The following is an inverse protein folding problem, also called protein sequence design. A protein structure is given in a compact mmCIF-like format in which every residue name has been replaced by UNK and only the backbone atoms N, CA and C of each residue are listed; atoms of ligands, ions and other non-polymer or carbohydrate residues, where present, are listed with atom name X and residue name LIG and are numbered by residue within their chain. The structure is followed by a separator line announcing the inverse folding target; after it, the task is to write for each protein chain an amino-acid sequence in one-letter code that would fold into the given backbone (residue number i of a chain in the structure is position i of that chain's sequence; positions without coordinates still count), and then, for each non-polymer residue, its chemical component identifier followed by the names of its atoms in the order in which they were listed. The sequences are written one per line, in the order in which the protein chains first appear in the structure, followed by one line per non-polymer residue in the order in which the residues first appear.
data_IF_256222764846
#
_entry.id   IF_256222764846
#
_cell.length_a   1.000
_cell.length_b   1.000
_cell.length_c   1.000
_cell.angle_alpha   90.00
_cell.angle_beta   90.00
_cell.angle_gamma   90.00
#
_symmetry.space_group_name_H-M   'P 1'
#
loop_
_entity.id
_entity.type
_entity.pdbx_description
1 polymer ?
#
# COMPACT_ATOMS: atom_id res chain seq x y z
N UNK A 1 -23.12 38.90 48.10
CA UNK A 1 -24.24 37.90 48.12
C UNK A 1 -25.42 37.62 46.88
N UNK A 2 -24.93 37.27 45.66
CA UNK A 2 -26.18 36.84 44.76
C UNK A 2 -26.27 35.28 44.26
N UNK A 3 -27.46 34.82 44.55
CA UNK A 3 -27.73 33.39 44.10
C UNK A 3 -28.21 33.12 42.73
N UNK A 4 -28.20 32.58 42.51
CA UNK A 4 -27.62 31.95 41.10
C UNK A 4 -29.24 30.53 40.63
N UNK A 5 -30.10 30.98 40.15
CA UNK A 5 -30.68 29.89 40.03
C UNK A 5 -31.17 29.33 38.62
N UNK A 6 -30.87 27.81 38.99
CA UNK A 6 -30.49 27.28 37.03
C UNK A 6 -31.54 26.24 37.28
N UNK A 7 -32.70 26.61 36.45
CA UNK A 7 -33.92 26.17 35.97
C UNK A 7 -33.13 24.80 35.19
N UNK A 8 -33.77 23.38 35.48
CA UNK A 8 -33.12 22.46 34.85
C UNK A 8 -34.47 21.68 34.12
N UNK A 9 -34.84 21.88 32.55
CA UNK A 9 -35.58 21.94 31.40
C UNK A 9 -35.38 19.98 31.45
N UNK A 10 -36.46 19.36 31.65
CA UNK A 10 -36.74 17.92 31.52
C UNK A 10 -37.15 17.78 30.27
N UNK A 11 -36.25 17.64 29.12
CA UNK A 11 -36.48 17.26 27.67
C UNK A 11 -36.85 15.42 27.90
N UNK A 12 -38.44 15.34 27.53
CA UNK A 12 -38.93 13.15 27.49
C UNK A 12 -39.06 13.42 25.75
N UNK A 13 -37.51 12.60 25.26
CA UNK A 13 -37.67 12.19 24.24
C UNK A 13 -38.19 10.66 24.19
N UNK A 14 -39.37 10.11 23.57
CA UNK A 14 -39.99 9.18 23.63
C UNK A 14 -39.30 8.35 22.45
N UNK A 15 -38.03 7.43 22.45
CA UNK A 15 -37.75 6.82 21.16
C UNK A 15 -38.45 5.65 20.95
N UNK A 16 -39.28 5.82 19.43
CA UNK A 16 -39.68 4.07 19.11
C UNK A 16 -39.27 2.92 19.63
N UNK A 17 -39.59 2.03 20.15
CA UNK A 17 -39.60 0.69 20.46
C UNK A 17 -39.14 0.03 19.29
N UNK A 18 -37.35 -0.58 19.45
CA UNK A 18 -36.92 -1.24 18.59
C UNK A 18 -37.60 -2.46 17.62
N UNK A 19 -38.46 -3.36 18.44
CA UNK A 19 -39.81 -4.42 17.55
C UNK A 19 -40.06 -3.49 16.28
N UNK A 20 -40.67 -2.25 16.53
CA UNK A 20 -41.45 -1.91 15.33
C UNK A 20 -40.33 -1.35 14.30
N UNK A 21 -39.46 -1.25 14.13
CA UNK A 21 -38.15 -1.02 13.20
C UNK A 21 -37.88 -2.21 12.35
N UNK A 22 -37.53 -3.60 12.85
CA UNK A 22 -37.35 -4.48 12.10
C UNK A 22 -38.31 -4.96 11.59
N UNK A 23 -39.59 -4.98 11.60
CA UNK A 23 -40.91 -5.40 11.23
C UNK A 23 -41.22 -4.50 10.22
N UNK A 24 -40.90 -3.36 9.83
CA UNK A 24 -40.41 -2.40 8.73
C UNK A 24 -39.49 -2.49 7.55
N UNK A 25 -38.16 -2.67 8.28
CA UNK A 25 -37.55 -3.16 7.25
C UNK A 25 -37.56 -4.51 6.18
N UNK A 26 -38.24 -5.43 6.73
CA UNK A 26 -38.55 -7.03 6.19
C UNK A 26 -39.73 -6.63 5.21
N UNK A 27 -40.98 -5.96 5.25
CA UNK A 27 -41.62 -5.53 4.43
C UNK A 27 -41.54 -4.79 3.18
N UNK A 28 -40.26 -3.98 3.16
CA UNK A 28 -39.70 -3.34 2.05
C UNK A 28 -39.01 -3.94 1.21
N UNK A 29 -38.07 -5.40 2.03
CA UNK A 29 -37.01 -5.80 1.42
C UNK A 29 -38.20 -7.03 0.37
N UNK A 30 -39.25 -7.50 1.01
CA UNK A 30 -39.70 -8.73 0.02
C UNK A 30 -40.59 -7.82 -1.07
N UNK A 31 -40.96 -6.29 -1.39
CA UNK A 31 -41.46 -5.78 -2.19
C UNK A 31 -40.54 -5.59 -3.14
N UNK A 32 -39.87 -5.07 -2.72
CA UNK A 32 -38.19 -4.50 -3.79
C UNK A 32 -37.96 -5.95 -4.49
N UNK A 33 -37.50 -7.14 -3.63
CA UNK A 33 -37.63 -7.95 -4.88
C UNK A 33 -38.56 -8.82 -5.83
N UNK A 34 -39.81 -8.64 -5.12
CA UNK A 34 -40.82 -8.80 -6.26
C UNK A 34 -41.45 -7.87 -7.47
N UNK A 35 -41.04 -6.68 -7.22
CA UNK A 35 -40.78 -5.92 -8.30
C UNK A 35 -39.62 -5.95 -9.01
N UNK A 36 -38.01 -6.30 -8.65
CA UNK A 36 -37.36 -6.73 -9.41
C UNK A 36 -37.47 -7.86 -10.20
N UNK A 37 -38.25 -9.24 -9.69
CA UNK A 37 -38.49 -10.11 -10.61
C UNK A 37 -38.90 -9.56 -11.51
N UNK A 38 -40.29 -9.11 -11.52
CA UNK A 38 -41.39 -8.61 -12.78
C UNK A 38 -40.22 -7.74 -13.61
N UNK A 39 -39.59 -6.85 -13.75
CA UNK A 39 -39.05 -6.00 -14.29
C UNK A 39 -37.54 -6.94 -14.89
N UNK A 40 -37.50 -7.70 -14.36
CA UNK A 40 -36.11 -8.48 -15.01
C UNK A 40 -36.88 -9.85 -16.12
N UNK A 41 -38.27 -9.90 -16.19
CA UNK A 41 -38.95 -10.57 -16.91
C UNK A 41 -39.43 -9.85 -18.39
N UNK A 42 -38.54 -9.64 -19.06
CA UNK A 42 -39.32 -8.70 -20.34
C UNK A 42 -40.33 -9.20 -21.12
N UNK A 43 -41.28 -8.14 -20.83
CA UNK A 43 -42.62 -8.31 -22.01
C UNK A 43 -42.93 -8.89 -23.01
N UNK A 44 -44.49 -9.12 -22.43
CA UNK A 44 -45.62 -9.70 -23.32
C UNK A 44 -45.78 -11.45 -23.01
N UNK A 45 -46.18 -12.30 -22.37
CA UNK A 45 -47.28 -13.49 -22.39
C UNK A 45 -48.49 -12.52 -22.19
N UNK A 46 -49.09 -12.40 -22.95
CA UNK A 46 -50.50 -11.82 -22.23
C UNK A 46 -50.58 -13.47 -21.65
N UNK A 47 -51.82 -13.02 -21.00
CA UNK A 47 -52.93 -13.73 -20.15
C UNK A 47 -53.29 -15.04 -20.16
N UNK A 48 -52.67 -15.92 -21.04
CA UNK A 48 -53.03 -17.25 -21.14
C UNK A 48 -52.64 -18.16 -20.01
N UNK A 49 -53.54 -18.82 -19.26
CA UNK A 49 -53.30 -19.82 -18.23
C UNK A 49 -51.78 -20.36 -17.86
N UNK A 50 -50.53 -19.79 -18.00
CA UNK A 50 -49.24 -20.16 -17.55
C UNK A 50 -49.25 -21.09 -16.51
N UNK A 51 -49.13 -22.50 -16.97
CA UNK A 51 -49.45 -23.27 -16.15
C UNK A 51 -47.92 -23.83 -15.66
N UNK A 52 -47.79 -23.98 -14.60
CA UNK A 52 -46.27 -24.84 -13.85
C UNK A 52 -45.76 -25.98 -14.93
N UNK A 53 -46.62 -26.46 -15.86
CA UNK A 53 -45.91 -27.45 -16.66
C UNK A 53 -44.95 -26.85 -18.05
N UNK A 54 -45.76 -25.67 -17.99
CA UNK A 54 -45.22 -24.93 -19.45
C UNK A 54 -43.79 -23.95 -18.82
N UNK A 55 -43.82 -23.49 -17.23
CA UNK A 55 -42.57 -22.96 -17.28
C UNK A 55 -41.78 -23.15 -17.04
N UNK A 56 -41.67 -24.50 -16.12
CA UNK A 56 -40.96 -25.60 -15.57
C UNK A 56 -39.61 -25.79 -16.92
N UNK A 57 -40.00 -26.11 -18.17
CA UNK A 57 -39.01 -26.62 -18.94
C UNK A 57 -38.02 -25.69 -19.31
N UNK A 58 -38.84 -24.48 -19.80
CA UNK A 58 -37.98 -22.89 -19.63
C UNK A 58 -37.24 -22.76 -18.22
N UNK A 59 -37.05 -22.64 -17.09
CA UNK A 59 -36.13 -22.80 -15.76
C UNK A 59 -35.13 -23.58 -16.10
N UNK A 60 -35.91 -24.96 -16.15
CA UNK A 60 -34.81 -26.10 -16.63
C UNK A 60 -33.59 -25.44 -17.28
N UNK A 61 -34.08 -25.00 -18.73
CA UNK A 61 -33.33 -24.69 -19.72
C UNK A 61 -31.99 -23.66 -19.41
N UNK A 62 -32.78 -22.64 -18.88
CA UNK A 62 -31.96 -21.62 -17.85
C UNK A 62 -30.88 -21.32 -17.51
N UNK A 63 -31.76 -22.53 -16.02
CA UNK A 63 -30.47 -23.31 -15.04
C UNK A 63 -29.33 -24.25 -15.71
N UNK A 64 -29.26 -24.62 -16.86
CA UNK A 64 -28.53 -25.84 -17.48
C UNK A 64 -27.45 -24.37 -17.98
N UNK A 65 -28.53 -23.74 -18.79
CA UNK A 65 -27.12 -22.92 -19.61
C UNK A 65 -26.07 -22.05 -18.73
N UNK A 66 -26.72 -21.50 -17.35
CA UNK A 66 -26.12 -20.78 -16.61
C UNK A 66 -25.12 -21.72 -15.72
N UNK A 67 -25.49 -22.90 -15.55
CA UNK A 67 -24.32 -24.08 -15.39
C UNK A 67 -23.20 -23.85 -16.40
N UNK A 68 -23.28 -24.00 -17.47
CA UNK A 68 -22.25 -23.96 -18.80
C UNK A 68 -21.36 -22.95 -18.22
N UNK A 69 -22.33 -21.39 -18.70
CA UNK A 69 -21.59 -20.02 -18.67
C UNK A 69 -20.92 -20.10 -17.39
N UNK A 70 -21.18 -20.49 -16.14
CA UNK A 70 -20.37 -20.93 -15.04
C UNK A 70 -19.44 -21.55 -14.92
N UNK A 71 -19.81 -22.32 -15.73
CA UNK A 71 -17.99 -23.87 -16.28
C UNK A 71 -17.34 -22.89 -16.76
N UNK A 72 -17.75 -22.48 -17.85
CA UNK A 72 -17.01 -21.52 -19.11
C UNK A 72 -16.05 -20.44 -18.30
N UNK A 73 -16.56 -19.45 -17.64
CA UNK A 73 -15.99 -18.88 -17.01
C UNK A 73 -15.10 -19.23 -15.77
N UNK A 74 -15.16 -20.46 -15.38
CA UNK A 74 -14.08 -20.76 -14.41
C UNK A 74 -13.54 -21.28 -15.15
N UNK A 75 -12.91 -21.99 -16.32
CA UNK A 75 -12.34 -22.10 -17.11
C UNK A 75 -11.05 -21.14 -17.16
N UNK A 76 -11.82 -19.91 -17.67
CA UNK A 76 -10.97 -19.04 -18.62
C UNK A 76 -10.42 -18.17 -16.98
N UNK A 77 -10.92 -18.51 -16.07
CA UNK A 77 -10.06 -17.78 -14.53
C UNK A 77 -9.04 -18.17 -14.75
N UNK A 78 -9.45 -19.78 -15.12
CA UNK A 78 -8.34 -20.99 -14.38
C UNK A 78 -6.91 -20.25 -14.90
N UNK A 79 -7.32 -20.41 -16.55
CA UNK A 79 -6.27 -20.06 -17.40
C UNK A 79 -5.61 -18.83 -17.04
N UNK A 80 -6.13 -17.71 -17.29
CA UNK A 80 -5.75 -16.43 -16.76
C UNK A 80 -5.12 -16.11 -15.76
N UNK A 81 -5.58 -17.62 -14.68
CA UNK A 81 -4.26 -17.83 -13.60
C UNK A 81 -3.01 -18.28 -13.65
N UNK A 82 -2.99 -19.17 -14.82
CA UNK A 82 -1.69 -19.60 -15.10
C UNK A 82 -0.90 -18.58 -15.78
N UNK A 83 -1.53 -17.85 -17.33
CA UNK A 83 -0.32 -17.04 -17.35
C UNK A 83 -0.18 -15.83 -16.84
N UNK A 84 -0.76 -15.82 -15.88
CA UNK A 84 -0.32 -14.81 -14.64
C UNK A 84 1.31 -15.52 -13.76
N UNK A 85 1.02 -16.30 -13.24
CA UNK A 85 1.95 -17.31 -12.79
C UNK A 85 3.45 -17.30 -13.67
N UNK A 86 2.79 -17.68 -15.21
CA UNK A 86 4.16 -17.94 -16.31
C UNK A 86 4.47 -16.43 -16.45
N UNK A 87 3.67 -15.17 -16.22
CA UNK A 87 4.59 -13.93 -15.92
C UNK A 87 5.03 -13.56 -14.95
N UNK A 88 4.77 -13.74 -13.74
CA UNK A 88 5.47 -13.92 -12.68
C UNK A 88 6.79 -14.11 -12.64
N UNK A 89 6.17 -15.50 -13.30
CA UNK A 89 8.00 -16.59 -13.03
C UNK A 89 9.32 -15.50 -14.00
N UNK A 90 8.66 -15.26 -15.52
CA UNK A 90 9.06 -14.88 -16.70
C UNK A 90 9.91 -13.14 -15.72
N UNK A 91 8.95 -12.58 -15.68
CA UNK A 91 9.66 -11.18 -14.54
C UNK A 91 10.74 -11.46 -13.46
N UNK A 92 10.72 -12.77 -12.39
CA UNK A 92 11.59 -12.94 -11.20
C UNK A 92 12.96 -13.46 -11.91
N UNK A 93 12.86 -13.58 -13.66
CA UNK A 93 14.09 -14.23 -14.27
C UNK A 93 14.46 -12.93 -14.73
N UNK A 94 13.39 -12.17 -15.04
CA UNK A 94 14.11 -11.07 -15.97
C UNK A 94 14.69 -10.12 -14.98
N UNK A 95 14.30 -9.26 -13.81
CA UNK A 95 14.49 -8.33 -12.82
C UNK A 95 16.13 -8.50 -12.72
N UNK A 96 16.58 -10.29 -12.21
CA UNK A 96 18.18 -9.86 -11.73
C UNK A 96 19.29 -9.74 -12.95
N UNK A 97 18.63 -10.49 -14.26
CA UNK A 97 19.49 -10.35 -15.38
C UNK A 97 19.91 -8.79 -15.89
N UNK A 98 18.41 -7.83 -15.79
CA UNK A 98 18.67 -6.49 -15.86
C UNK A 98 19.05 -5.79 -14.75
N UNK A 99 18.84 -6.19 -13.53
CA UNK A 99 19.86 -5.49 -12.70
C UNK A 99 21.48 -5.77 -12.66
N UNK A 100 21.75 -6.96 -13.02
CA UNK A 100 23.47 -7.23 -12.91
C UNK A 100 23.91 -6.29 -14.34
N UNK A 101 23.28 -5.86 -15.40
CA UNK A 101 23.68 -5.66 -16.40
C UNK A 101 23.83 -3.93 -16.00
N UNK A 102 22.32 -3.36 -15.58
CA UNK A 102 22.67 -1.80 -14.77
C UNK A 102 23.41 -1.63 -13.57
N UNK A 103 23.65 -2.78 -12.62
CA UNK A 103 24.69 -2.49 -12.11
C UNK A 103 25.95 -2.33 -12.34
N UNK A 104 26.42 -3.31 -13.32
CA UNK A 104 27.84 -3.69 -13.90
C UNK A 104 28.30 -1.98 -14.47
N UNK A 105 26.86 -1.81 -15.59
CA UNK A 105 27.23 -0.02 -16.49
C UNK A 105 27.84 0.96 -14.90
N UNK A 106 26.73 1.08 -14.03
CA UNK A 106 26.74 1.87 -13.18
C UNK A 106 28.03 1.75 -12.55
N UNK A 107 28.70 0.50 -12.11
CA UNK A 107 29.91 0.47 -11.19
C UNK A 107 31.01 0.66 -12.14
N UNK A 108 30.75 0.48 -13.76
CA UNK A 108 31.81 0.96 -14.23
C UNK A 108 32.05 2.41 -14.74
N UNK A 109 30.78 3.30 -14.69
CA UNK A 109 30.80 5.10 -14.46
C UNK A 109 31.46 5.48 -13.72
N UNK A 110 31.19 5.00 -12.24
CA UNK A 110 31.78 4.93 -11.27
C UNK A 110 33.42 4.53 -11.29
N UNK A 111 33.95 3.89 -12.02
CA UNK A 111 35.28 3.28 -11.84
C UNK A 111 36.13 4.59 -12.78
N UNK A 112 35.51 4.41 -13.79
CA UNK A 112 36.00 5.45 -15.50
C UNK A 112 35.94 7.09 -14.39
N UNK A 113 34.80 7.24 -13.85
CA UNK A 113 35.07 8.87 -13.37
C UNK A 113 35.73 8.98 -12.17
N UNK A 114 36.55 7.92 -11.54
CA UNK A 114 37.60 8.40 -10.31
C UNK A 114 38.99 8.08 -11.11
N UNK A 115 39.08 7.82 -12.37
CA UNK A 115 40.44 7.93 -12.81
C UNK A 115 40.74 9.25 -13.53
N UNK A 116 39.52 10.20 -13.78
CA UNK A 116 40.07 11.06 -14.22
C UNK A 116 40.41 12.15 -13.26
N UNK A 117 39.98 12.30 -11.86
CA UNK A 117 40.30 13.17 -10.74
C UNK A 117 41.54 13.39 -10.66
N UNK A 118 42.12 11.72 -10.32
CA UNK A 118 43.54 11.78 -9.60
C UNK A 118 44.83 12.60 -10.75
N UNK A 119 44.23 12.68 -11.85
CA UNK A 119 45.42 13.19 -12.38
C UNK A 119 45.90 14.70 -13.16
N UNK A 120 44.86 15.62 -12.34
CA UNK A 120 45.10 16.89 -12.43
C UNK A 120 45.35 17.90 -11.57
N UNK A 121 46.46 16.98 -10.12
CA UNK A 121 47.03 18.08 -8.85
C UNK A 121 48.23 18.10 -9.29
N UNK A 122 48.84 18.29 -10.06
CA UNK A 122 50.01 18.62 -10.66
C UNK A 122 50.62 19.18 -11.52
N UNK A 123 50.36 20.27 -11.84
CA UNK A 123 51.23 22.11 -11.86
C UNK A 123 50.01 23.07 -12.54
N UNK A 124 51.11 24.04 -11.83
CA UNK A 124 50.59 25.33 -11.60
C UNK A 124 51.54 26.14 -10.99
N UNK A 125 52.19 26.15 -10.93
CA UNK A 125 53.13 27.41 -10.54
C UNK A 125 53.82 28.31 -11.65
N UNK A 126 53.82 29.75 -11.92
CA UNK A 126 54.44 30.55 -12.61
C UNK A 126 53.68 31.24 -14.21
N UNK A 127 53.68 32.49 -13.82
CA UNK A 127 53.87 33.75 -15.05
C UNK A 127 52.39 33.92 -15.81
N UNK A 128 51.91 35.00 -15.46
CA UNK A 128 52.07 36.06 -16.33
C UNK A 128 51.04 36.13 -17.66
N UNK A 129 50.16 37.40 -17.16
CA UNK A 129 49.95 38.20 -18.68
C UNK A 129 48.81 37.96 -19.65
N UNK A 130 47.70 38.51 -19.67
CA UNK A 130 46.81 39.02 -21.53
C UNK A 130 46.60 37.84 -22.08
N UNK A 131 45.05 37.74 -21.62
CA UNK A 131 44.19 38.18 -22.82
C UNK A 131 42.35 37.17 -22.32
N UNK A 132 41.31 38.55 -22.83
CA UNK A 132 40.15 37.03 -22.16
C UNK A 132 39.59 36.19 -23.03
N UNK A 133 39.03 34.76 -22.61
CA UNK A 133 38.72 34.20 -23.99
C UNK A 133 37.51 34.48 -24.56
N UNK A 134 37.04 33.57 -25.67
CA UNK A 134 35.95 33.97 -25.89
C UNK A 134 34.38 32.93 -25.77
N UNK A 135 33.24 33.44 -25.14
CA UNK A 135 32.12 32.95 -24.39
C UNK A 135 31.87 31.44 -24.80
N UNK A 136 31.85 30.17 -24.35
CA UNK A 136 31.65 29.04 -24.61
C UNK A 136 29.98 29.26 -25.24
N UNK A 137 30.43 28.52 -26.57
CA UNK A 137 28.81 27.65 -27.07
C UNK A 137 27.90 27.19 -26.24
N UNK A 138 26.51 27.42 -26.09
CA UNK A 138 26.25 26.98 -25.25
C UNK A 138 25.70 25.22 -25.54
N UNK A 139 26.35 24.25 -25.52
CA UNK A 139 26.12 22.94 -25.70
C UNK A 139 25.01 22.39 -24.86
N UNK A 140 23.79 22.88 -25.79
CA UNK A 140 22.33 22.91 -24.92
C UNK A 140 22.85 20.40 -24.98
N UNK A 141 23.11 20.40 -23.47
CA UNK A 141 23.37 19.14 -22.92
C UNK A 141 21.70 18.32 -22.83
N UNK A 142 21.88 18.12 -23.84
CA UNK A 142 20.48 16.86 -24.03
C UNK A 142 20.52 15.46 -22.60
N UNK A 143 20.06 15.85 -21.94
CA UNK A 143 20.00 15.08 -20.63
C UNK A 143 19.13 13.56 -20.86
N UNK A 144 20.40 12.67 -20.29
CA UNK A 144 19.92 11.52 -20.85
C UNK A 144 18.12 10.83 -20.29
N UNK A 145 17.68 10.80 -20.70
CA UNK A 145 15.82 10.18 -20.24
C UNK A 145 16.34 9.34 -18.75
N UNK A 146 17.36 8.77 -18.65
CA UNK A 146 17.81 8.13 -17.76
C UNK A 146 17.97 9.26 -16.52
N UNK A 147 18.72 9.91 -16.09
CA UNK A 147 19.40 11.12 -15.71
C UNK A 147 17.99 11.96 -15.21
N UNK A 148 17.37 12.09 -16.22
CA UNK A 148 16.09 12.85 -16.14
C UNK A 148 14.85 12.30 -14.70
N UNK A 149 14.95 10.53 -15.21
CA UNK A 149 14.43 9.77 -14.03
C UNK A 149 15.17 9.54 -12.88
N UNK A 150 16.19 9.90 -12.77
CA UNK A 150 17.15 9.84 -11.58
C UNK A 150 16.64 11.25 -10.52
N UNK A 151 16.59 12.47 -10.93
CA UNK A 151 16.65 13.69 -10.84
C UNK A 151 15.36 13.67 -10.17
N UNK A 152 14.22 13.30 -11.28
CA UNK A 152 12.57 13.06 -10.67
C UNK A 152 12.91 12.28 -9.32
N UNK A 153 13.40 10.90 -9.43
CA UNK A 153 13.28 9.98 -8.45
C UNK A 153 14.08 11.04 -7.02
N UNK A 154 14.88 11.58 -7.23
CA UNK A 154 15.11 12.21 -6.26
C UNK A 154 14.73 13.53 -5.44
N UNK A 155 13.81 14.15 -5.96
CA UNK A 155 13.09 15.04 -6.21
C UNK A 155 11.59 14.81 -5.42
N UNK A 156 11.06 13.47 -6.30
CA UNK A 156 9.90 12.96 -4.80
C UNK A 156 10.47 12.43 -3.84
N UNK A 157 11.09 11.77 -3.71
CA UNK A 157 12.05 11.17 -2.29
C UNK A 157 12.28 12.45 -1.15
N UNK A 158 12.82 13.30 -1.49
CA UNK A 158 13.27 14.80 -1.28
C UNK A 158 11.70 15.37 -0.60
N UNK A 159 10.97 15.77 -1.13
CA UNK A 159 9.43 16.23 -0.77
C UNK A 159 8.28 15.43 -0.28
N UNK A 160 8.70 14.15 -0.07
CA UNK A 160 7.87 12.77 0.59
C UNK A 160 8.07 12.71 1.99
N UNK A 161 6.44 12.86 2.77
CA UNK A 161 6.56 13.49 3.93
C UNK A 161 5.69 11.99 4.35
N UNK A 162 6.69 11.39 5.23
CA UNK A 162 6.47 10.26 6.28
C UNK A 162 5.12 10.54 7.07
N UNK A 163 3.71 10.13 7.18
CA UNK A 163 3.08 9.74 7.68
C UNK A 163 3.02 10.13 9.79
N UNK A 164 3.16 11.26 10.21
CA UNK A 164 3.30 11.17 11.86
C UNK A 164 2.95 10.40 12.78
N UNK A 165 1.64 9.63 12.15
CA UNK A 165 1.09 8.95 13.25
C UNK A 165 -0.48 8.18 12.03
N UNK A 166 -0.40 7.04 12.52
CA UNK A 166 -1.97 6.62 11.07
C UNK A 166 -3.16 6.33 12.16
N UNK A 167 -4.38 6.35 11.71
CA UNK A 167 -5.73 5.81 12.73
C UNK A 167 -5.61 4.42 12.58
N UNK A 168 -5.06 3.89 11.33
CA UNK A 168 -5.08 2.22 12.16
C UNK A 168 -4.19 2.02 11.68
N UNK A 169 -3.88 0.68 11.31
CA UNK A 169 -2.46 -0.27 11.31
C UNK A 169 -3.01 -0.67 9.69
N UNK A 170 -4.01 -1.01 9.56
CA UNK A 170 -4.15 -0.79 7.60
C UNK A 170 -3.79 0.46 7.14
N UNK A 171 -3.42 1.21 7.35
CA UNK A 171 -2.86 2.97 7.06
C UNK A 171 -1.48 2.52 7.16
N UNK A 172 -0.81 2.30 8.30
CA UNK A 172 0.62 1.57 8.52
C UNK A 172 1.22 0.59 7.37
N UNK A 173 0.30 -0.30 7.19
CA UNK A 173 0.78 -1.53 6.13
C UNK A 173 0.74 -0.29 4.50
N UNK A 174 -0.57 -0.04 4.23
CA UNK A 174 -0.65 0.88 3.00
C UNK A 174 0.39 1.89 2.81
N UNK A 175 0.61 2.76 3.63
CA UNK A 175 2.35 3.54 3.41
C UNK A 175 2.84 2.71 3.65
N UNK A 176 3.17 1.74 4.07
CA UNK A 176 4.60 0.91 3.71
C UNK A 176 5.03 0.13 2.16
N UNK A 177 3.88 -0.21 2.13
CA UNK A 177 3.64 -0.84 0.83
C UNK A 177 3.37 -0.22 -0.76
N UNK A 178 2.52 0.96 -0.20
CA UNK A 178 2.56 1.48 -1.42
C UNK A 178 0.91 1.56 -1.59
N UNK A 179 -0.07 1.60 -0.98
CA UNK A 179 -1.11 1.17 -1.94
C UNK A 179 -2.39 1.63 -1.28
N UNK A 180 -3.19 2.03 -1.64
CA UNK A 180 -4.76 1.95 -1.14
C UNK A 180 -4.14 4.01 -1.57
N UNK A 181 -4.38 4.91 -0.71
CA UNK A 181 -4.25 6.24 -0.57
C UNK A 181 -2.95 6.40 -1.02
N UNK A 182 -1.97 5.50 -0.33
CA UNK A 182 -0.09 5.64 -0.61
C UNK A 182 0.39 5.20 -2.26
N UNK A 183 -1.10 5.09 -3.00
CA UNK A 183 -0.09 3.84 -4.39
C UNK A 183 1.04 4.59 -4.95
N UNK A 184 2.13 4.06 -4.83
CA UNK A 184 3.12 4.36 -5.47
C UNK A 184 3.97 5.59 -5.22
N UNK A 185 3.70 5.93 -3.38
CA UNK A 185 4.80 7.00 -2.89
C UNK A 185 5.50 6.47 -1.83
N UNK A 186 6.72 7.20 -1.93
CA UNK A 186 7.46 8.04 -2.74
C UNK A 186 7.64 7.86 -3.70
N UNK A 187 8.01 6.13 -4.17
CA UNK A 187 8.66 5.30 -5.10
C UNK A 187 7.39 4.30 -5.35
N UNK A 188 7.33 3.01 -6.53
CA UNK A 188 6.89 1.75 -6.71
C UNK A 188 6.50 1.26 -5.50
N UNK A 189 5.49 0.25 -4.94
CA UNK A 189 6.20 -0.61 -3.84
C UNK A 189 6.24 0.38 -2.48
N UNK A 190 6.61 1.94 -2.48
CA UNK A 190 6.11 2.47 -1.17
C UNK A 190 7.44 2.48 -0.41
N UNK A 191 7.32 2.83 1.18
CA UNK A 191 8.75 2.86 1.55
C UNK A 191 9.45 1.59 2.07
N UNK A 192 8.62 0.63 1.72
CA UNK A 192 9.45 -0.87 1.69
C UNK A 192 10.31 -1.02 0.50
N UNK A 193 9.96 -0.70 -0.87
CA UNK A 193 11.00 -0.21 -1.88
C UNK A 193 11.66 0.77 -1.71
N UNK A 194 11.58 1.84 -1.02
CA UNK A 194 12.95 3.19 -0.94
C UNK A 194 13.49 2.10 -0.42
N UNK A 195 13.77 1.68 1.33
CA UNK A 195 14.39 1.03 2.02
C UNK A 195 15.30 0.19 1.66
N UNK A 196 14.76 -0.49 0.72
CA UNK A 196 15.78 -1.42 -0.40
C UNK A 196 17.08 -1.16 -1.44
N UNK A 197 16.04 -0.17 -2.23
CA UNK A 197 17.10 0.29 -2.83
C UNK A 197 17.98 1.43 -2.37
N UNK A 198 17.52 2.40 -1.13
CA UNK A 198 18.46 3.44 -0.49
C UNK A 198 18.99 3.42 0.68
N UNK A 199 18.28 2.26 1.51
CA UNK A 199 18.68 1.78 2.76
C UNK A 199 18.28 3.05 3.54
N UNK A 200 19.51 3.26 4.21
CA UNK A 200 19.51 4.45 5.87
C UNK A 200 19.40 6.10 5.10
N UNK A 201 20.36 5.65 3.51
CA UNK A 201 20.61 7.12 3.62
C UNK A 201 19.09 7.65 2.87
N UNK A 202 18.40 7.58 2.77
CA UNK A 202 17.21 8.43 2.23
C UNK A 202 16.46 9.08 3.30
N UNK A 203 16.88 8.11 4.51
CA UNK A 203 16.06 9.08 5.98
C UNK A 203 17.18 10.09 6.45
N UNK A 204 18.21 10.41 5.88
CA UNK A 204 18.82 11.66 6.69
C UNK A 204 18.92 12.88 6.52
N UNK A 205 17.65 13.15 6.07
CA UNK A 205 17.02 14.50 6.10
C UNK A 205 16.58 14.99 7.28
N UNK A 206 15.68 14.05 7.78
CA UNK A 206 14.81 14.76 8.89
C UNK A 206 14.92 14.35 9.91
N UNK A 207 15.25 14.96 11.43
CA UNK A 207 15.62 14.10 12.81
C UNK A 207 15.05 13.36 13.55
N UNK A 208 13.46 12.78 13.10
CA UNK A 208 13.00 11.93 13.38
C UNK A 208 12.32 10.54 12.62
N UNK A 209 12.40 11.01 11.44
CA UNK A 209 11.82 10.16 10.03
C UNK A 209 12.67 8.45 10.40
N UNK A 210 13.77 8.89 10.68
CA UNK A 210 14.52 7.25 11.28
C UNK A 210 14.01 6.36 12.09
N UNK A 211 13.15 7.21 13.42
CA UNK A 211 13.14 6.19 14.18
C UNK A 211 12.03 5.73 13.70
N UNK A 212 10.95 6.91 13.18
CA UNK A 212 9.51 6.14 12.49
C UNK A 212 9.61 4.81 11.73
N UNK A 213 9.97 5.28 10.59
CA UNK A 213 10.13 4.06 9.70
C UNK A 213 10.89 2.96 10.18
N UNK A 214 11.77 2.76 10.87
CA UNK A 214 12.12 1.92 11.56
C UNK A 214 11.31 0.80 12.32
N UNK A 215 10.31 1.64 13.15
CA UNK A 215 9.06 1.00 14.18
C UNK A 215 7.92 0.69 12.90
N UNK A 216 8.02 1.06 11.95
CA UNK A 216 6.48 0.47 10.89
C UNK A 216 7.25 -0.72 10.36
N UNK A 217 8.52 -0.55 9.76
CA UNK A 217 9.01 -1.44 9.16
C UNK A 217 9.04 -2.95 10.17
N UNK A 218 9.45 -2.86 11.28
CA UNK A 218 9.19 -3.82 12.24
C UNK A 218 7.89 -3.79 12.65
N UNK A 219 6.55 -2.82 12.71
CA UNK A 219 5.03 -3.67 12.83
C UNK A 219 4.77 -4.56 11.58
N UNK A 220 5.24 -3.75 10.47
CA UNK A 220 4.73 -4.65 9.19
C UNK A 220 5.58 -5.69 9.37
N UNK A 221 6.72 -6.25 9.69
CA UNK A 221 7.05 -7.87 9.78
C UNK A 221 6.39 -8.80 10.74
N UNK A 222 6.28 -7.73 11.78
CA UNK A 222 5.33 -8.85 12.93
C UNK A 222 3.85 -8.82 12.62
N UNK A 223 3.21 -7.99 11.53
CA UNK A 223 2.17 -8.47 10.74
C UNK A 223 2.27 -9.35 10.03
N UNK A 224 3.46 -9.37 8.93
CA UNK A 224 3.54 -10.61 7.71
C UNK A 224 3.67 -11.72 8.75
N UNK A 225 4.49 -11.90 9.80
CA UNK A 225 4.79 -12.93 10.56
C UNK A 225 3.43 -13.68 10.87
N UNK A 226 2.67 -12.56 11.50
CA UNK A 226 1.68 -13.73 11.94
C UNK A 226 0.31 -13.80 11.13
N UNK A 227 0.08 -13.30 9.72
CA UNK A 227 -0.67 -13.66 8.51
C UNK A 227 0.11 -14.93 8.27
N UNK A 228 1.37 -14.88 8.15
CA UNK A 228 1.91 -16.28 7.71
C UNK A 228 1.70 -17.81 8.61
N UNK A 229 2.03 -17.33 9.92
CA UNK A 229 1.94 -17.76 10.85
C UNK A 229 0.35 -19.12 11.20
N UNK A 230 -0.40 -17.70 10.82
CA UNK A 230 -2.37 -18.34 10.58
C UNK A 230 -2.55 -18.19 9.51
N UNK A 231 -2.09 -18.51 8.92
CA UNK A 231 -2.77 -18.12 7.11
C UNK A 231 -3.41 -17.47 7.26
N UNK A 232 -4.00 -16.30 7.54
CA UNK A 232 -5.18 -15.18 7.87
C UNK A 232 -4.47 -14.24 6.78
N UNK A 233 -5.45 -13.73 5.83
CA UNK A 233 -5.25 -12.49 5.25
C UNK A 233 -4.50 -11.38 5.67
N UNK A 234 -3.64 -10.19 5.49
CA UNK A 234 -3.35 -9.25 5.82
C UNK A 234 -4.30 -8.03 6.28
N UNK A 235 -5.50 -8.13 5.94
CA UNK A 235 -6.02 -7.46 6.01
C UNK A 235 -6.97 -7.26 7.57
N UNK A 236 -7.17 -9.20 8.25
CA UNK A 236 -8.08 -9.55 8.72
C UNK A 236 -6.84 -9.73 10.00
N UNK A 237 -5.33 -9.88 9.80
CA UNK A 237 -4.89 -9.45 10.71
C UNK A 237 -4.69 -7.93 11.95
N UNK A 238 -4.65 -7.13 10.69
CA UNK A 238 -4.95 -5.61 10.87
C UNK A 238 -5.98 -5.21 11.57
N UNK A 239 -6.97 -5.40 11.02
CA UNK A 239 -8.54 -5.62 12.13
C UNK A 239 -8.38 -6.29 13.19
N UNK A 240 -7.67 -7.07 13.82
CA UNK A 240 -7.90 -7.80 14.61
C UNK A 240 -7.13 -7.41 15.59
N UNK A 241 -5.72 -6.91 15.37
CA UNK A 241 -4.86 -5.51 16.21
C UNK A 241 -5.32 -4.47 16.02
N UNK A 242 -6.13 -4.24 15.09
CA UNK A 242 -6.61 -2.73 15.20
C UNK A 242 -6.99 -2.03 16.37
N UNK A 243 -7.76 -2.90 16.98
CA UNK A 243 -8.17 -2.00 18.41
C UNK A 243 -7.48 -2.20 19.27
N UNK A 244 -6.22 -3.08 19.52
CA UNK A 244 -5.00 -2.65 20.14
C UNK A 244 -4.35 -2.01 20.06
N UNK A 245 -3.84 -1.49 18.79
CA UNK A 245 -3.04 -0.41 18.51
C UNK A 245 -3.91 0.90 18.93
N UNK A 246 -5.09 1.38 18.26
CA UNK A 246 -5.62 2.47 18.11
C UNK A 246 -6.41 3.19 19.39
N UNK A 247 -6.70 1.77 20.22
CA UNK A 247 -7.56 2.17 21.74
C UNK A 247 -6.77 1.76 22.97
N UNK A 248 -6.00 0.74 22.83
CA UNK A 248 -5.35 0.56 24.23
C UNK A 248 -3.78 1.38 24.16
N UNK A 249 -3.04 1.47 22.90
CA UNK A 249 -2.07 1.58 22.78
C UNK A 249 -1.83 3.59 22.33
N UNK A 250 -3.33 3.71 22.02
CA UNK A 250 -3.63 5.23 21.40
C UNK A 250 -2.63 5.56 20.55
N UNK A 251 -2.80 4.61 19.68
CA UNK A 251 -1.72 4.66 18.16
C UNK A 251 -0.43 4.71 18.07
N UNK A 252 0.07 4.40 19.65
CA UNK A 252 1.85 4.59 19.70
C UNK A 252 2.50 3.79 19.08
N UNK A 253 3.29 3.68 18.26
CA UNK A 253 4.16 2.57 17.08
C UNK A 253 5.12 2.04 18.41
N UNK A 254 5.93 2.98 19.32
CA UNK A 254 6.35 2.56 19.94
C UNK A 254 6.02 1.39 21.06
N UNK A 255 4.75 1.71 21.72
CA UNK A 255 4.32 0.63 22.46
C UNK A 255 3.65 -0.93 21.70
N UNK A 256 3.09 -0.40 20.42
CA UNK A 256 2.87 -1.47 19.83
C UNK A 256 4.03 -2.31 19.16
N UNK A 257 5.39 -1.49 19.07
CA UNK A 257 6.08 -2.52 18.55
C UNK A 257 7.09 -3.60 20.57
N UNK A 258 6.84 -3.15 21.17
CA UNK A 258 6.98 -3.32 22.26
C UNK A 258 5.70 -4.29 22.62
N UNK A 259 4.39 -4.33 22.43
CA UNK A 259 3.62 -5.52 22.31
C UNK A 259 3.68 -6.46 21.33
N UNK A 260 4.34 -5.95 19.98
CA UNK A 260 5.07 -7.46 19.40
C UNK A 260 6.04 -8.14 19.63
N UNK A 261 6.62 -7.73 20.53
CA UNK A 261 7.89 -8.49 21.14
C UNK A 261 7.76 -9.44 22.40
N UNK A 262 6.77 -9.15 23.03
CA UNK A 262 5.81 -9.22 24.09
C UNK A 262 5.49 -10.98 23.63
N UNK A 263 4.69 -10.52 22.57
CA UNK A 263 3.96 -11.75 22.34
C UNK A 263 5.00 -12.43 20.75
N UNK A 264 6.24 -12.07 21.11
CA UNK A 264 7.42 -13.00 20.55
C UNK A 264 6.64 -12.96 18.72
N UNK A 265 5.89 -11.98 17.88
CA UNK A 265 5.90 -11.88 17.08
C UNK A 265 7.23 -10.99 16.15
N UNK A 266 7.96 -10.20 16.66
CA UNK A 266 9.20 -10.14 16.10
C UNK A 266 10.58 -10.07 17.39
N UNK A 267 11.54 -10.37 16.96
CA UNK A 267 12.39 -10.52 17.95
C UNK A 267 13.10 -9.46 18.63
N UNK A 268 13.24 -9.64 20.21
CA UNK A 268 14.01 -8.23 21.03
C UNK A 268 15.30 -7.84 20.58
N UNK A 269 15.43 -6.72 20.68
CA UNK A 269 16.92 -6.27 20.52
C UNK A 269 17.79 -7.02 21.47
N UNK A 270 18.94 -7.83 21.43
CA UNK A 270 19.85 -8.70 22.29
C UNK A 270 20.89 -6.76 22.67
N UNK A 271 20.70 -6.98 24.12
CA UNK A 271 21.45 -5.62 24.40
C UNK A 271 23.04 -5.64 24.29
N UNK A 272 23.28 -5.07 23.46
CA UNK A 272 24.86 -5.00 22.44
C UNK A 272 25.24 -4.74 23.83
N UNK A 273 26.34 -5.45 24.38
CA UNK A 273 27.47 -5.63 25.32
C UNK A 273 28.13 -4.07 25.39
N UNK A 274 27.70 -3.83 26.96
CA UNK A 274 29.28 -2.22 26.74
C UNK A 274 30.39 -3.02 26.48
N UNK A 275 31.06 -2.08 25.35
CA UNK A 275 32.55 -2.16 25.52
C UNK A 275 33.05 -1.83 26.61
N UNK A 276 33.56 -2.57 27.00
CA UNK A 276 33.95 -2.40 28.79
C UNK A 276 35.74 -1.90 27.96
N UNK A 277 35.75 -0.07 27.79
CA UNK A 277 37.36 0.39 27.69
C UNK A 277 38.13 -0.67 28.18
N UNK A 278 39.18 -1.28 27.67
CA UNK A 278 40.57 -1.63 28.33
C UNK A 278 41.60 -1.03 27.62
#
# INVERSE_FOLDING_TARGET
MATNKRTRIQTGHNEPSDRHRKKQCNTLFLENHTETMRRELPHAVEVQTVTVDTVLPVIIERLISLEQAVEQTTKEVKEAKLEIIELINNLKETIPAMMRETMLEVWQSIFSGMATTIGDMRSAAAAGATAPPPPPAMQQQTIPAAAANLLVLTERIRTFTFQSQHNSLKGLWDEWHGLGNYQDLPIAGGVAALEELHGAKWRNTRTNIQQRVSRQGKICLGIKKKSEAESKSIDSVCNEWNRKYAMELNKNMRRFVEFLQEENWIPVPTRRGRRSDT
#
